data_IF_986836730306
#
_entry.id   IF_986836730306
#
_cell.length_a   1.000
_cell.length_b   1.000
_cell.length_c   1.000
_cell.angle_alpha   90.00
_cell.angle_beta   90.00
_cell.angle_gamma   90.00
#
_symmetry.space_group_name_H-M   'P 1'
#
loop_
_entity.id
_entity.type
_entity.pdbx_description
1 polymer ?
#
# COMPACT_ATOMS: atom_id res chain seq x y z
N UNK A 1 7.30 3.70 34.82
CA UNK A 1 6.31 3.96 35.59
C UNK A 1 6.77 5.42 36.50
N UNK A 2 5.97 6.49 35.26
CA UNK A 2 6.41 8.08 36.08
C UNK A 2 5.73 7.92 37.63
N UNK A 3 4.79 7.03 38.11
CA UNK A 3 4.45 7.26 39.50
C UNK A 3 5.32 6.72 40.51
N UNK A 4 5.88 5.41 39.88
CA UNK A 4 7.24 4.76 41.07
C UNK A 4 8.43 5.92 40.84
N UNK A 5 8.38 6.81 40.00
CA UNK A 5 9.75 7.37 39.87
C UNK A 5 9.82 8.89 40.36
N UNK A 6 8.41 9.54 40.97
CA UNK A 6 7.77 10.51 42.14
C UNK A 6 8.02 11.33 40.95
N UNK A 7 7.41 11.31 39.49
CA UNK A 7 7.55 12.84 38.61
C UNK A 7 6.06 13.13 38.29
N UNK A 8 4.85 12.47 39.31
CA UNK A 8 3.74 12.62 39.14
C UNK A 8 3.48 13.92 40.25
N UNK A 9 2.85 14.73 40.01
CA UNK A 9 2.56 16.02 40.64
C UNK A 9 1.20 16.21 41.44
N UNK A 10 0.25 15.88 40.33
CA UNK A 10 -1.10 15.92 40.41
C UNK A 10 -1.60 14.82 39.39
N UNK A 11 -2.39 13.97 39.67
CA UNK A 11 -3.69 13.18 38.70
C UNK A 11 -5.17 13.43 39.04
N UNK A 12 -5.81 13.89 38.02
CA UNK A 12 -7.08 14.46 38.06
C UNK A 12 -7.82 13.75 37.16
N UNK A 13 -8.96 13.42 37.66
CA UNK A 13 -10.24 13.00 36.56
C UNK A 13 -10.73 13.60 35.43
N UNK A 14 -10.26 13.50 34.38
CA UNK A 14 -11.26 14.23 33.15
C UNK A 14 -11.84 13.88 32.23
N UNK A 15 -13.28 14.51 31.77
CA UNK A 15 -13.78 14.12 30.87
C UNK A 15 -13.60 14.70 29.81
N UNK A 16 -13.54 13.77 28.27
CA UNK A 16 -13.05 14.26 26.84
C UNK A 16 -13.53 13.35 26.08
N UNK A 17 -14.36 13.76 24.78
CA UNK A 17 -14.57 13.18 23.88
C UNK A 17 -13.55 12.33 23.23
N UNK A 18 -13.68 11.17 23.45
CA UNK A 18 -12.70 10.36 22.53
C UNK A 18 -13.53 9.40 21.41
N UNK A 19 -12.60 9.42 20.17
CA UNK A 19 -13.02 8.92 19.09
C UNK A 19 -12.98 7.74 18.64
N UNK A 20 -13.75 6.86 18.47
CA UNK A 20 -14.17 5.87 18.63
C UNK A 20 -14.75 5.38 16.87
N UNK A 21 -13.98 3.70 16.49
CA UNK A 21 -14.52 3.26 15.52
C UNK A 21 -15.96 3.28 14.88
N UNK A 22 -16.56 3.45 14.33
CA UNK A 22 -17.77 3.62 13.17
C UNK A 22 -18.96 2.12 13.82
N UNK A 23 -18.28 1.29 13.53
CA UNK A 23 -18.67 -0.43 13.69
C UNK A 23 -18.30 -1.05 14.31
N UNK A 24 -17.36 -0.69 15.09
CA UNK A 24 -17.46 -1.63 16.87
C UNK A 24 -16.93 -0.80 18.23
N UNK A 25 -16.86 0.97 17.90
CA UNK A 25 -17.11 1.39 18.59
C UNK A 25 -16.01 1.21 19.98
N UNK A 26 -14.90 0.77 19.19
CA UNK A 26 -13.69 0.30 20.02
C UNK A 26 -13.07 1.80 20.14
N UNK A 27 -12.07 2.36 20.60
CA UNK A 27 -11.53 3.71 20.86
C UNK A 27 -10.20 3.68 20.10
N UNK A 28 -10.17 4.90 19.22
CA UNK A 28 -9.05 5.09 18.03
C UNK A 28 -7.55 5.25 18.46
N UNK A 29 -6.75 4.57 18.58
CA UNK A 29 -5.26 4.47 18.67
C UNK A 29 -4.52 4.99 17.98
N UNK A 30 -3.11 6.28 18.46
CA UNK A 30 -2.25 6.15 17.36
C UNK A 30 -1.44 5.07 17.60
N UNK A 31 -0.82 4.31 16.65
CA UNK A 31 0.58 3.61 16.95
C UNK A 31 1.47 4.00 15.57
N UNK A 32 2.67 2.93 15.65
CA UNK A 32 3.98 3.46 14.80
C UNK A 32 3.97 1.67 14.35
N UNK A 33 4.05 1.69 13.07
CA UNK A 33 3.65 0.81 12.26
C UNK A 33 4.75 0.57 10.90
N UNK A 34 5.06 -0.19 10.60
CA UNK A 34 5.86 -0.62 9.40
C UNK A 34 4.73 -0.79 8.21
N UNK A 35 4.67 -0.17 7.19
CA UNK A 35 3.45 0.12 6.04
C UNK A 35 4.08 0.08 4.53
N UNK A 36 3.55 -0.54 3.96
CA UNK A 36 3.62 -0.60 2.37
C UNK A 36 3.00 0.47 1.49
N UNK A 37 4.14 1.61 1.00
CA UNK A 37 3.36 2.70 0.04
C UNK A 37 3.81 2.65 -1.30
N UNK A 38 3.09 2.94 -2.10
CA UNK A 38 3.24 3.47 -3.53
C UNK A 38 4.02 5.09 -3.51
N UNK A 39 4.82 5.31 -3.59
CA UNK A 39 5.46 6.57 -4.31
C UNK A 39 4.49 7.42 -4.78
N UNK A 40 3.80 8.51 -4.17
CA UNK A 40 3.54 9.28 -5.21
C UNK A 40 3.86 10.95 -5.19
N UNK A 41 4.60 10.90 -4.30
CA UNK A 41 5.34 12.39 -4.21
C UNK A 41 6.14 12.56 -5.39
N UNK A 42 6.91 11.86 -5.37
CA UNK A 42 8.38 12.01 -6.03
C UNK A 42 7.66 11.98 -7.64
N UNK A 43 6.14 11.43 -8.23
CA UNK A 43 5.82 11.13 -9.84
C UNK A 43 4.77 12.65 -9.96
N UNK A 44 4.63 13.17 -9.45
CA UNK A 44 3.51 14.53 -9.39
C UNK A 44 3.61 14.53 -10.46
N UNK A 45 5.11 15.42 -11.33
CA UNK A 45 4.71 15.83 -12.84
C UNK A 45 4.81 14.56 -13.74
N UNK A 46 4.59 13.28 -13.36
CA UNK A 46 4.49 12.71 -14.53
C UNK A 46 3.20 12.26 -14.23
N UNK A 47 2.39 12.24 -13.46
CA UNK A 47 0.34 12.47 -13.10
C UNK A 47 0.43 13.78 -14.10
N UNK A 48 0.86 14.70 -13.75
CA UNK A 48 0.11 15.93 -14.26
C UNK A 48 0.34 15.78 -15.80
N UNK A 49 1.66 15.48 -16.72
CA UNK A 49 1.87 14.78 -17.81
C UNK A 49 1.45 13.60 -18.50
N UNK A 50 0.91 13.05 -17.74
CA UNK A 50 0.12 11.44 -18.40
C UNK A 50 -1.42 12.25 -18.44
N UNK A 51 -1.75 13.20 -17.16
CA UNK A 51 -3.11 13.46 -17.12
C UNK A 51 -3.47 14.34 -18.62
N UNK A 52 -2.50 15.09 -18.76
CA UNK A 52 -2.80 15.62 -20.22
C UNK A 52 -3.10 14.79 -21.56
N UNK A 53 -2.19 13.70 -21.65
CA UNK A 53 -2.23 12.74 -22.60
C UNK A 53 -3.92 12.15 -22.74
N UNK A 54 -4.69 12.56 -21.77
CA UNK A 54 -5.96 11.40 -21.48
C UNK A 54 -6.48 12.46 -22.25
N UNK A 55 -8.06 11.47 -22.86
CA UNK A 55 -9.01 11.84 -23.24
C UNK A 55 -10.31 12.30 -22.50
N UNK A 56 -10.24 13.41 -21.73
CA UNK A 56 -11.26 13.75 -20.35
C UNK A 56 -13.12 13.73 -20.95
N UNK A 57 -14.07 12.71 -20.41
CA UNK A 57 -15.86 12.91 -20.94
C UNK A 57 -15.91 13.25 -19.23
N UNK A 58 -16.71 14.37 -18.66
CA UNK A 58 -17.05 15.19 -19.53
C UNK A 58 -15.18 16.04 -19.01
N UNK A 59 -14.70 17.30 -20.17
CA UNK A 59 -13.58 17.74 -20.41
C UNK A 59 -13.27 18.46 -18.99
N UNK A 60 -14.22 18.87 -17.96
CA UNK A 60 -13.63 19.60 -17.10
C UNK A 60 -13.15 18.73 -15.56
N UNK A 61 -13.49 17.26 -16.19
CA UNK A 61 -12.93 16.40 -14.75
C UNK A 61 -10.92 16.53 -14.59
N UNK A 62 -10.71 16.99 -15.94
CA UNK A 62 -9.11 17.44 -16.17
C UNK A 62 -8.65 18.04 -14.99
N UNK A 63 -9.62 18.79 -14.69
CA UNK A 63 -9.27 19.96 -13.40
C UNK A 63 -9.12 19.15 -12.55
N UNK A 64 -10.28 18.40 -11.99
CA UNK A 64 -10.65 17.89 -10.85
C UNK A 64 -9.01 17.16 -10.80
N UNK A 65 -8.95 16.79 -11.40
CA UNK A 65 -7.68 15.54 -11.53
C UNK A 65 -6.31 16.56 -11.23
N UNK A 66 -6.22 17.08 -11.83
CA UNK A 66 -5.04 18.31 -11.41
C UNK A 66 -5.02 18.71 -9.96
N UNK A 67 -6.00 19.32 -9.89
CA UNK A 67 -6.40 19.78 -8.51
C UNK A 67 -6.26 18.87 -7.15
N UNK A 68 -6.48 17.19 -7.22
CA UNK A 68 -6.24 15.87 -6.65
C UNK A 68 -4.74 15.91 -6.58
N UNK A 69 -4.23 15.82 -8.04
CA UNK A 69 -2.68 15.48 -8.11
C UNK A 69 -2.01 16.51 -7.02
N UNK A 70 -2.24 18.05 -7.90
CA UNK A 70 -1.59 19.27 -6.98
C UNK A 70 -1.33 19.12 -5.82
N UNK A 71 -2.77 19.05 -4.68
CA UNK A 71 -3.10 18.74 -3.33
C UNK A 71 -2.75 17.37 -2.62
N UNK A 72 -2.35 16.72 -3.36
CA UNK A 72 -1.72 14.89 -2.45
C UNK A 72 -0.41 15.25 -1.54
N UNK A 73 -0.72 15.47 -0.40
CA UNK A 73 0.37 15.61 0.42
C UNK A 73 1.41 14.71 1.09
N UNK A 74 1.34 12.86 0.88
CA UNK A 74 1.82 12.00 1.56
C UNK A 74 1.60 11.08 0.58
N UNK A 75 2.59 9.81 0.32
CA UNK A 75 2.49 8.53 -0.20
C UNK A 75 1.25 7.65 -0.12
N UNK A 76 1.09 6.78 -0.84
CA UNK A 76 -0.28 5.92 -0.67
C UNK A 76 0.14 4.52 0.11
N UNK A 77 -0.66 5.05 1.20
CA UNK A 77 -0.80 3.60 2.13
C UNK A 77 -1.72 2.61 1.42
N UNK A 78 -0.81 1.34 1.11
CA UNK A 78 -1.81 -0.02 0.53
C UNK A 78 -1.19 -1.18 1.36
N UNK A 79 -0.90 -1.35 2.76
CA UNK A 79 -0.88 -2.31 3.50
C UNK A 79 -2.40 -1.94 4.30
N UNK A 80 -3.03 -3.69 4.80
CA UNK A 80 -3.97 -3.45 5.88
C UNK A 80 -3.54 -4.97 6.60
N UNK A 81 -3.78 -4.80 7.85
CA UNK A 81 -3.33 -5.78 8.68
C UNK A 81 -4.86 -6.33 8.63
N UNK A 82 -5.85 -7.39 7.42
CA UNK A 82 -6.83 -7.97 7.66
C UNK A 82 -6.54 -9.42 7.23
N UNK A 83 -7.39 -9.96 8.10
CA UNK A 83 -7.43 -12.04 7.10
C UNK A 83 -7.69 -12.32 5.78
N UNK A 84 -8.59 -11.07 5.18
CA UNK A 84 -8.63 -11.58 3.70
C UNK A 84 -8.33 -10.11 2.99
N UNK A 85 -7.54 -10.64 1.81
CA UNK A 85 -6.83 -9.66 0.73
C UNK A 85 -6.37 -10.25 0.10
N UNK A 86 -5.32 -9.70 -1.13
CA UNK A 86 -4.46 -9.93 -1.95
C UNK A 86 -3.30 -9.88 -1.23
N UNK A 87 -2.19 -10.90 -0.66
CA UNK A 87 -1.12 -10.91 0.06
C UNK A 87 0.32 -10.46 -0.58
N UNK A 88 0.85 -9.37 -0.29
CA UNK A 88 2.00 -8.99 -0.52
C UNK A 88 2.47 -10.29 -0.60
N UNK A 89 3.53 -10.38 -2.09
CA UNK A 89 4.73 -11.33 -2.21
C UNK A 89 6.05 -10.86 -2.09
N UNK A 90 6.21 -11.02 -0.63
CA UNK A 90 7.06 -10.37 -0.16
C UNK A 90 7.32 -11.84 1.27
N UNK A 91 8.96 -11.97 1.64
CA UNK A 91 8.87 -12.18 3.05
C UNK A 91 10.31 -11.21 3.27
N UNK A 92 10.85 -11.51 4.79
CA UNK A 92 11.73 -10.92 5.23
C UNK A 92 12.72 -11.71 5.82
N UNK A 93 14.04 -11.52 5.68
CA UNK A 93 14.78 -11.97 6.63
C UNK A 93 15.08 -11.44 8.17
N UNK A 94 14.80 -12.87 8.54
CA UNK A 94 15.06 -13.14 9.72
C UNK A 94 16.04 -12.19 10.72
N UNK A 95 17.20 -11.93 10.46
CA UNK A 95 18.26 -11.39 11.04
C UNK A 95 18.22 -9.78 10.44
N UNK A 96 18.34 -9.83 8.98
CA UNK A 96 18.60 -8.29 8.58
C UNK A 96 17.79 -7.52 8.56
N UNK A 97 16.53 -8.34 8.14
CA UNK A 97 15.31 -7.43 7.82
C UNK A 97 14.80 -6.94 6.60
N UNK A 98 15.82 -7.58 5.62
CA UNK A 98 15.87 -7.70 4.35
C UNK A 98 15.19 -7.57 3.71
N UNK A 99 14.37 -7.21 2.51
CA UNK A 99 12.73 -7.57 2.11
C UNK A 99 13.40 -8.89 0.78
N UNK A 100 12.39 -9.95 0.61
CA UNK A 100 12.68 -10.52 -0.25
C UNK A 100 11.50 -10.68 -1.06
N UNK A 101 11.61 -10.35 -2.61
CA UNK A 101 9.93 -10.25 -3.40
C UNK A 101 10.18 -11.57 -4.01
N UNK A 102 8.73 -12.24 -4.08
CA UNK A 102 8.63 -13.29 -4.98
C UNK A 102 9.07 -12.80 -6.51
N UNK A 103 9.73 -13.90 -7.27
CA UNK A 103 9.98 -13.91 -8.64
C UNK A 103 8.84 -13.42 -9.68
N UNK A 104 8.21 -13.15 -10.66
CA UNK A 104 7.34 -12.87 -11.81
C UNK A 104 6.79 -14.86 -12.09
N UNK A 105 7.48 -15.47 -12.06
CA UNK A 105 7.60 -16.73 -12.44
C UNK A 105 7.22 -17.81 -11.30
N UNK A 106 6.88 -17.14 -9.90
CA UNK A 106 6.93 -17.78 -8.77
C UNK A 106 5.09 -16.96 -8.85
N UNK A 107 4.65 -16.46 -8.95
CA UNK A 107 3.05 -16.08 -8.88
C UNK A 107 2.42 -16.52 -9.41
N UNK A 108 1.34 -16.77 -9.14
CA UNK A 108 0.59 -16.28 -7.90
C UNK A 108 1.58 -16.84 -6.27
N UNK A 109 1.51 -15.88 -5.01
CA UNK A 109 2.19 -16.99 -4.33
C UNK A 109 1.48 -16.19 -2.92
N UNK A 110 1.34 -17.00 -1.80
CA UNK A 110 0.99 -16.36 -0.70
C UNK A 110 1.85 -16.78 0.67
N UNK A 111 2.86 -15.50 0.94
CA UNK A 111 3.82 -15.79 1.94
C UNK A 111 3.57 -16.57 3.09
N UNK A 112 1.90 -16.80 3.74
CA UNK A 112 2.43 -17.65 4.61
C UNK A 112 2.04 -18.91 4.66
N UNK A 113 1.71 -19.33 3.16
CA UNK A 113 1.97 -20.80 3.20
C UNK A 113 3.31 -21.29 2.16
N UNK A 114 3.61 -20.29 1.22
CA UNK A 114 4.60 -20.81 0.08
C UNK A 114 5.97 -20.42 1.10
N UNK A 115 7.21 -20.67 0.38
CA UNK A 115 8.39 -20.07 0.52
C UNK A 115 9.11 -19.05 -0.90
N UNK A 116 10.20 -18.26 -0.25
CA UNK A 116 10.63 -17.64 -1.23
C UNK A 116 11.90 -18.18 -2.43
N UNK A 117 11.99 -17.99 -3.17
CA UNK A 117 12.58 -18.87 -4.01
C UNK A 117 14.17 -19.28 -4.11
N UNK A 118 14.58 -18.00 -3.04
CA UNK A 118 16.35 -17.96 -2.40
C UNK A 118 16.22 -19.09 -1.54
N UNK A 119 17.26 -19.92 -1.18
CA UNK A 119 17.86 -20.28 0.14
C UNK A 119 18.19 -19.17 0.82
N UNK A 120 18.52 -18.60 0.53
CA UNK A 120 19.61 -17.70 1.42
C UNK A 120 19.63 -16.18 1.17
N UNK A 121 19.42 -15.36 2.27
CA UNK A 121 19.46 -14.26 2.40
C UNK A 121 20.40 -13.41 1.47
N UNK A 122 20.68 -12.39 0.22
CA UNK A 122 21.64 -12.20 -0.25
C UNK A 122 22.62 -11.23 0.77
N UNK A 123 22.36 -10.57 1.67
CA UNK A 123 22.88 -9.41 2.39
C UNK A 123 23.29 -10.12 3.26
N UNK A 124 22.89 -11.51 4.15
CA UNK A 124 23.57 -11.75 5.62
C UNK A 124 24.03 -13.16 5.60
N UNK A 125 23.08 -13.34 4.11
CA UNK A 125 23.65 -15.43 4.17
C UNK A 125 22.37 -15.99 5.40
N UNK A 126 21.72 -15.61 6.05
CA UNK A 126 20.82 -15.88 6.61
C UNK A 126 19.52 -17.14 5.88
N UNK A 127 19.30 -18.23 6.32
CA UNK A 127 18.30 -19.29 5.51
C UNK A 127 16.62 -18.95 6.38
N UNK A 128 16.56 -18.22 7.12
CA UNK A 128 15.12 -17.99 7.75
C UNK A 128 14.52 -17.02 7.33
N UNK A 129 13.30 -17.27 7.05
CA UNK A 129 12.48 -16.14 6.32
C UNK A 129 11.47 -15.72 7.22
N UNK A 130 10.78 -14.10 7.41
CA UNK A 130 9.13 -14.16 7.91
C UNK A 130 8.46 -13.56 7.17
N UNK A 131 7.65 -14.68 6.84
CA UNK A 131 6.58 -13.77 5.82
C UNK A 131 6.16 -12.42 5.96
N UNK A 132 5.61 -12.05 5.05
CA UNK A 132 4.71 -10.56 5.18
C UNK A 132 3.07 -11.37 5.32
N UNK A 133 2.38 -10.26 6.88
CA UNK A 133 0.99 -10.93 6.72
C UNK A 133 0.29 -9.93 6.40
N UNK A 134 0.53 -8.63 6.08
CA UNK A 134 -0.01 -7.83 5.64
C UNK A 134 -0.87 -8.06 4.17
N UNK A 135 -2.34 -7.49 4.05
CA UNK A 135 -2.55 -7.78 2.56
C UNK A 135 -2.91 -6.40 1.94
N UNK A 136 -2.96 -6.21 0.43
CA UNK A 136 -3.28 -5.38 -0.28
C UNK A 136 -4.36 -4.58 -0.21
N UNK A 137 -4.84 -3.16 0.29
CA UNK A 137 -5.70 -2.24 -0.07
C UNK A 137 -6.34 -2.95 -1.03
N UNK A 138 -8.02 -2.88 -1.06
CA UNK A 138 -8.67 -2.95 -2.01
C UNK A 138 -8.99 -2.51 -3.05
N UNK A 139 -8.70 -0.73 -2.77
CA UNK A 139 -8.37 0.37 -3.86
C UNK A 139 -7.14 0.33 -4.75
N UNK A 140 -5.93 -0.21 -3.92
CA UNK A 140 -4.64 -0.31 -4.58
C UNK A 140 -5.33 -2.30 -5.93
N UNK A 141 -5.44 -2.94 -5.33
CA UNK A 141 -6.29 -4.26 -6.28
C UNK A 141 -6.77 -3.34 -7.37
N UNK A 142 -8.03 -2.84 -6.76
CA UNK A 142 -8.83 -2.39 -7.88
C UNK A 142 -8.63 -1.55 -9.25
N UNK A 143 -7.86 -1.08 -8.75
CA UNK A 143 -6.95 0.10 -9.56
C UNK A 143 -6.33 -0.51 -10.99
N UNK A 144 -5.68 -1.60 -11.04
CA UNK A 144 -5.23 -2.20 -11.74
C UNK A 144 -6.22 -3.13 -13.08
N UNK A 145 -7.44 -2.68 -12.76
CA UNK A 145 -8.60 -3.04 -13.27
C UNK A 145 -8.69 -2.64 -14.74
N UNK A 146 -8.03 -1.62 -14.94
CA UNK A 146 -8.01 -1.59 -16.57
C UNK A 146 -6.85 -2.27 -17.28
N UNK A 147 -5.76 -3.03 -16.74
CA UNK A 147 -4.65 -3.59 -17.15
C UNK A 147 -5.63 -5.10 -17.10
N UNK A 148 -5.62 -4.67 -16.07
CA UNK A 148 -6.30 -6.86 -16.34
C UNK A 148 -7.73 -6.68 -17.03
N UNK A 149 -7.82 -5.99 -17.81
CA UNK A 149 -9.51 -5.47 -19.01
C UNK A 149 -8.70 -6.20 -20.19
N UNK A 150 -7.71 -4.98 -20.13
CA UNK A 150 -6.77 -5.14 -21.56
C UNK A 150 -5.95 -6.33 -21.97
N UNK A 151 -5.50 -7.03 -21.01
CA UNK A 151 -4.42 -8.46 -21.20
C UNK A 151 -5.92 -9.64 -21.36
N UNK A 152 -7.50 -9.80 -20.73
CA UNK A 152 -8.20 -10.08 -20.94
C UNK A 152 -8.74 -10.23 -22.82
N UNK A 153 -8.97 -9.28 -23.47
CA UNK A 153 -9.24 -8.47 -24.28
C UNK A 153 -8.19 -8.59 -25.74
N UNK A 154 -7.10 -8.68 -25.90
CA UNK A 154 -6.07 -9.21 -26.73
C UNK A 154 -4.26 -9.46 -26.23
N UNK A 155 -4.22 -10.09 -26.10
CA UNK A 155 -2.28 -10.78 -26.02
C UNK A 155 -1.54 -9.92 -26.13
N UNK A 156 -1.29 -9.19 -27.38
CA UNK A 156 -0.41 -8.93 -27.98
C UNK A 156 -0.34 -7.26 -28.21
N UNK A 157 -1.30 -6.68 -28.15
CA UNK A 157 -1.52 -5.09 -28.64
C UNK A 157 -1.91 -4.38 -27.04
N UNK A 158 -1.44 -4.75 -26.27
CA UNK A 158 -2.03 -3.83 -24.85
C UNK A 158 -1.20 -2.47 -24.96
N UNK A 159 -0.44 -2.31 -25.10
CA UNK A 159 0.38 -0.41 -24.93
C UNK A 159 -0.60 -0.01 -25.69
N UNK A 160 -0.90 -0.68 -27.29
CA UNK A 160 -1.42 0.42 -28.20
C UNK A 160 -2.89 1.03 -28.02
N UNK A 161 -3.32 0.21 -26.87
CA UNK A 161 -5.06 0.24 -26.14
C UNK A 161 -5.27 1.40 -25.21
N UNK A 162 -3.93 1.52 -24.27
CA UNK A 162 -3.40 2.34 -23.69
C UNK A 162 -3.49 3.52 -24.10
N UNK A 163 -3.47 4.19 -25.24
CA UNK A 163 -2.63 5.47 -25.64
C UNK A 163 -3.65 5.62 -26.87
N UNK A 164 -4.00 6.66 -26.49
CA UNK A 164 -4.77 7.85 -25.70
C UNK A 164 -6.19 7.44 -24.73
N UNK A 165 -5.70 6.58 -23.71
CA UNK A 165 -6.89 6.65 -22.49
C UNK A 165 -7.81 7.16 -22.82
N UNK A 166 -8.78 7.26 -22.18
CA UNK A 166 -10.84 7.71 -22.12
C UNK A 166 -10.81 7.84 -21.13
N UNK A 167 -11.19 8.71 -20.57
CA UNK A 167 -11.89 8.90 -19.06
C UNK A 167 -12.56 9.57 -19.13
#
# INVERSE_FOLDING_TARGET
DLQVGGYIVKIEELEHEVQTHERCGSEVEYTVMKQWFIDIMSHKEDFLRIGNEINWYPTHMHNRYEEWVNNVAWDWCISRQRYFGVPFPVWYCKECGEPIFASKEQLPVNPLTDTPSIEKCHKCGCKEFIPESDVMDTWATSSVTPLINMKYGEKDNYESILKPMSL
#
